data_IF_550650112991
#
_entry.id   IF_550650112991
#
_cell.length_a   1.000
_cell.length_b   1.000
_cell.length_c   1.000
_cell.angle_alpha   90.00
_cell.angle_beta   90.00
_cell.angle_gamma   90.00
#
_symmetry.space_group_name_H-M   'P 1'
#
loop_
_entity.id
_entity.type
_entity.pdbx_description
1 polymer ?
#
# COMPACT_ATOMS: atom_id res chain seq x y z
N UNK A 1 -27.91 -5.90 -5.87
CA UNK A 1 -26.12 -5.01 -5.90
C UNK A 1 -26.36 -4.81 -7.75
N UNK A 2 -27.23 -3.63 -8.12
CA UNK A 2 -27.16 -3.54 -9.24
C UNK A 2 -26.99 -2.03 -9.54
N UNK A 3 -27.72 -0.86 -8.55
CA UNK A 3 -27.47 0.49 -9.18
C UNK A 3 -26.26 1.33 -8.88
N UNK A 4 -25.52 0.84 -7.85
CA UNK A 4 -24.18 1.39 -7.66
C UNK A 4 -23.32 1.11 -8.86
N UNK A 5 -22.79 -0.07 -9.07
CA UNK A 5 -22.21 -0.76 -10.57
C UNK A 5 -23.00 -0.13 -11.80
N UNK A 6 -23.64 -0.11 -11.96
CA UNK A 6 -24.12 0.78 -13.26
C UNK A 6 -24.67 1.95 -13.17
N UNK A 7 -24.09 2.75 -11.88
CA UNK A 7 -24.29 4.09 -11.75
C UNK A 7 -22.47 4.49 -12.26
N UNK A 8 -21.61 3.49 -11.99
CA UNK A 8 -20.27 3.73 -12.15
C UNK A 8 -19.87 3.92 -13.31
N UNK A 9 -20.17 2.73 -13.87
CA UNK A 9 -20.25 2.25 -15.14
C UNK A 9 -20.66 3.75 -16.34
N UNK A 10 -22.38 3.77 -16.03
CA UNK A 10 -22.20 5.41 -16.91
C UNK A 10 -21.00 6.86 -15.88
N UNK A 11 -21.42 7.08 -15.38
CA UNK A 11 -19.91 7.79 -14.97
C UNK A 11 -18.73 7.14 -15.91
N UNK A 12 -18.29 6.43 -16.10
CA UNK A 12 -16.99 6.25 -16.83
C UNK A 12 -16.83 6.37 -18.26
N UNK A 13 -18.58 6.05 -18.83
CA UNK A 13 -18.78 6.35 -20.22
C UNK A 13 -18.91 7.29 -20.19
N UNK A 14 -19.56 8.44 -19.49
CA UNK A 14 -19.71 10.13 -19.38
C UNK A 14 -18.37 10.53 -19.66
N UNK A 15 -17.49 10.11 -18.77
CA UNK A 15 -16.24 11.05 -18.40
C UNK A 15 -15.32 10.21 -19.41
N UNK A 16 -15.19 9.13 -20.27
CA UNK A 16 -14.16 9.02 -21.05
C UNK A 16 -14.96 9.19 -22.66
N UNK A 17 -15.69 9.96 -22.41
CA UNK A 17 -16.45 10.76 -23.84
C UNK A 17 -16.51 9.41 -25.12
N UNK A 18 -16.73 8.30 -24.49
CA UNK A 18 -17.32 7.38 -25.23
C UNK A 18 -15.65 6.09 -25.67
N UNK A 19 -14.94 6.53 -25.26
CA UNK A 19 -13.45 6.08 -25.41
C UNK A 19 -12.77 5.10 -24.53
N UNK A 20 -13.80 4.39 -23.76
CA UNK A 20 -13.98 3.51 -22.72
C UNK A 20 -14.68 2.72 -22.99
N UNK A 21 -15.36 1.33 -23.46
CA UNK A 21 -16.20 0.39 -23.30
C UNK A 21 -16.10 0.09 -22.30
N UNK A 22 -17.31 -0.28 -21.10
CA UNK A 22 -17.73 -0.83 -19.80
C UNK A 22 -18.97 -1.84 -19.75
N UNK A 23 -18.85 -3.15 -19.91
CA UNK A 23 -19.38 -3.85 -19.64
C UNK A 23 -19.44 -5.00 -18.39
N UNK A 24 -20.80 -4.07 -17.56
CA UNK A 24 -20.97 -5.16 -16.51
C UNK A 24 -21.44 -6.45 -16.69
N UNK A 25 -20.95 -7.31 -16.03
CA UNK A 25 -21.15 -8.51 -15.65
C UNK A 25 -21.79 -9.13 -14.15
N UNK A 26 -23.17 -9.30 -14.01
CA UNK A 26 -24.13 -9.75 -13.27
C UNK A 26 -23.51 -11.42 -12.81
N UNK A 27 -22.71 -10.95 -11.33
CA UNK A 27 -22.01 -12.11 -10.76
C UNK A 27 -23.11 -13.59 -11.19
N UNK A 28 -22.88 -14.72 -11.47
CA UNK A 28 -23.52 -15.89 -11.27
C UNK A 28 -23.60 -16.74 -9.52
N UNK A 29 -22.69 -15.98 -9.31
CA UNK A 29 -22.57 -17.15 -7.78
C UNK A 29 -23.57 -17.39 -6.35
N UNK A 30 -24.05 -18.16 -6.28
CA UNK A 30 -24.74 -18.38 -5.26
C UNK A 30 -24.40 -18.45 -3.69
N UNK A 31 -23.23 -19.04 -3.51
CA UNK A 31 -22.56 -18.90 -2.18
C UNK A 31 -21.41 -18.50 -2.23
N UNK A 32 -20.88 -17.42 -0.63
CA UNK A 32 -19.62 -16.63 -0.23
C UNK A 32 -18.35 -17.88 -1.15
N UNK A 33 -18.72 -19.46 -0.89
CA UNK A 33 -17.68 -20.56 -0.99
C UNK A 33 -17.72 -20.62 -2.74
N UNK A 34 -18.93 -21.03 -2.94
CA UNK A 34 -18.76 -20.51 -4.61
C UNK A 34 -18.23 -19.51 -5.39
N UNK A 35 -18.67 -18.43 -4.72
CA UNK A 35 -17.59 -17.11 -5.22
C UNK A 35 -15.95 -16.85 -5.24
N UNK A 36 -15.85 -17.76 -4.39
CA UNK A 36 -14.21 -17.48 -4.34
C UNK A 36 -13.63 -19.18 -4.39
N UNK A 37 -14.40 -20.28 -4.86
CA UNK A 37 -13.39 -20.85 -5.42
C UNK A 37 -13.22 -21.22 -6.82
N UNK A 38 -12.45 -21.42 -7.16
CA UNK A 38 -10.90 -22.06 -6.96
C UNK A 38 -9.99 -20.81 -6.63
N UNK A 39 -10.72 -19.85 -6.11
CA UNK A 39 -10.01 -18.51 -5.72
C UNK A 39 -9.63 -17.80 -7.33
N UNK A 40 -10.24 -17.19 -7.70
CA UNK A 40 -10.50 -16.14 -9.01
C UNK A 40 -9.54 -15.41 -8.70
N UNK A 41 -9.39 -14.88 -7.59
CA UNK A 41 -8.53 -13.56 -7.18
C UNK A 41 -6.72 -13.79 -6.87
N UNK A 42 -7.13 -15.20 -6.99
CA UNK A 42 -4.93 -15.58 -6.77
C UNK A 42 -4.29 -15.14 -8.03
N UNK A 43 -3.31 -14.55 -7.74
CA UNK A 43 -2.22 -14.61 -8.99
C UNK A 43 -2.06 -16.15 -9.35
N UNK A 44 -1.82 -16.25 -10.39
CA UNK A 44 -1.07 -17.67 -11.22
C UNK A 44 0.20 -16.79 -11.00
N UNK A 45 0.86 -16.12 -10.82
CA UNK A 45 2.60 -15.97 -10.90
C UNK A 45 2.76 -15.08 -10.20
N UNK A 46 3.89 -15.86 -10.02
CA UNK A 46 4.87 -15.53 -8.57
C UNK A 46 6.40 -14.99 -8.54
N UNK A 47 7.30 -14.75 -7.89
CA UNK A 47 8.93 -14.68 -8.33
C UNK A 47 9.08 -13.45 -9.13
N UNK A 48 8.45 -12.81 -9.72
CA UNK A 48 8.63 -11.17 -10.17
C UNK A 48 9.20 -10.72 -8.49
N UNK A 49 10.40 -10.32 -9.00
CA UNK A 49 11.13 -8.83 -8.09
C UNK A 49 10.44 -7.61 -8.54
N UNK A 50 10.45 -6.59 -6.84
CA UNK A 50 9.48 -5.30 -7.56
C UNK A 50 9.34 -5.24 -5.49
N UNK A 51 9.56 -3.40 -5.81
CA UNK A 51 9.36 -2.55 -4.50
C UNK A 51 7.81 -2.23 -5.39
N UNK A 52 7.54 -1.51 -4.03
CA UNK A 52 6.14 -0.72 -3.99
C UNK A 52 5.89 0.20 -2.89
N UNK A 53 5.06 1.22 -3.12
CA UNK A 53 4.73 1.85 -1.75
C UNK A 53 3.50 2.02 -1.82
N UNK A 54 2.58 2.39 -0.43
CA UNK A 54 1.54 2.20 -0.57
C UNK A 54 0.79 3.20 0.45
N UNK A 55 -0.42 3.43 0.61
CA UNK A 55 -1.32 4.55 1.25
C UNK A 55 -2.34 4.05 0.81
N UNK A 56 -2.79 4.14 2.79
CA UNK A 56 -4.51 3.88 2.73
C UNK A 56 -5.77 5.39 2.30
N UNK A 57 -6.06 5.43 1.49
CA UNK A 57 -7.15 6.61 0.98
C UNK A 57 -9.06 6.16 1.18
N UNK A 58 -8.66 7.80 2.15
CA UNK A 58 -10.19 7.28 2.59
C UNK A 58 -10.98 8.69 2.10
N UNK A 59 -12.08 9.36 2.64
CA UNK A 59 -13.41 9.70 1.88
C UNK A 59 -12.02 11.27 1.59
N UNK A 60 -11.95 12.16 2.13
CA UNK A 60 -10.53 13.11 2.43
C UNK A 60 -9.94 13.05 1.56
N UNK A 61 -9.07 12.18 0.88
CA UNK A 61 -8.13 11.89 -0.45
C UNK A 61 -8.71 12.29 -1.35
N UNK A 62 -10.42 11.02 -1.17
CA UNK A 62 -10.38 10.68 -2.59
C UNK A 62 -12.30 11.52 -3.36
N UNK A 63 -12.33 12.23 -2.32
CA UNK A 63 -13.79 13.16 -2.42
C UNK A 63 -13.94 14.33 -1.93
N UNK A 64 -13.58 14.92 -0.49
CA UNK A 64 -13.51 15.77 -0.38
C UNK A 64 -12.49 17.25 -0.77
N UNK A 65 -11.12 16.26 -1.45
CA UNK A 65 -10.04 16.94 -2.38
C UNK A 65 -11.00 17.50 -3.64
N UNK A 66 -10.38 18.55 -3.96
CA UNK A 66 -10.77 19.56 -5.17
C UNK A 66 -10.35 18.40 -6.52
N UNK A 67 -10.94 17.90 -7.51
CA UNK A 67 -10.84 17.28 -9.07
C UNK A 67 -9.54 17.41 -9.43
N UNK A 68 -9.12 18.57 -9.25
CA UNK A 68 -7.50 19.25 -10.36
C UNK A 68 -6.40 18.74 -9.14
N UNK A 69 -6.81 19.13 -7.83
CA UNK A 69 -5.74 18.39 -7.23
C UNK A 69 -5.39 16.13 -6.94
N UNK A 70 -6.81 15.57 -7.05
CA UNK A 70 -6.61 14.62 -7.19
C UNK A 70 -6.10 14.06 -8.26
N UNK A 71 -6.68 14.55 -9.80
CA UNK A 71 -5.77 14.44 -10.48
C UNK A 71 -4.10 14.74 -10.20
N UNK A 72 -3.85 15.43 -10.29
CA UNK A 72 -2.37 15.97 -9.94
C UNK A 72 -2.01 14.95 -9.45
N UNK A 73 -2.35 14.13 -8.18
CA UNK A 73 -1.61 13.32 -7.25
C UNK A 73 -1.64 12.03 -7.92
N UNK A 74 -2.82 11.80 -8.71
CA UNK A 74 -2.99 10.78 -9.22
C UNK A 74 -1.52 10.47 -10.51
N UNK A 75 -1.42 11.69 -11.44
CA UNK A 75 -0.66 11.77 -12.75
C UNK A 75 0.95 11.66 -12.04
N UNK A 76 1.17 12.04 -10.54
CA UNK A 76 2.50 12.12 -9.58
C UNK A 76 2.80 10.58 -9.50
N UNK A 77 2.06 9.82 -8.87
CA UNK A 77 2.00 8.76 -8.55
C UNK A 77 2.18 7.43 -9.47
N UNK A 78 1.59 8.36 -10.83
CA UNK A 78 1.94 7.11 -11.96
C UNK A 78 3.22 7.49 -12.36
N UNK A 79 4.32 8.21 -12.34
CA UNK A 79 5.46 8.15 -12.80
C UNK A 79 6.26 6.92 -13.04
N UNK A 80 7.76 6.17 -14.16
CA UNK A 80 8.25 5.44 -13.62
C UNK A 80 9.61 6.03 -13.14
N UNK A 81 10.44 5.54 -13.26
CA UNK A 81 11.73 5.43 -13.15
C UNK A 81 12.57 5.37 -14.28
N UNK A 82 11.61 4.52 -15.02
CA UNK A 82 12.19 3.96 -16.65
C UNK A 82 11.04 4.09 -17.37
N UNK A 83 11.15 5.14 -18.38
CA UNK A 83 10.30 5.72 -19.17
C UNK A 83 9.64 4.28 -19.78
N UNK A 84 10.29 3.59 -20.32
CA UNK A 84 9.89 2.43 -21.17
C UNK A 84 9.07 1.57 -20.66
N UNK A 85 9.51 1.30 -19.49
CA UNK A 85 8.84 0.36 -18.19
C UNK A 85 7.57 0.27 -17.66
N UNK A 86 6.94 2.21 -18.04
CA UNK A 86 5.96 2.37 -17.66
C UNK A 86 5.56 2.23 -16.35
N UNK A 87 4.63 3.05 -15.58
CA UNK A 87 4.43 2.63 -14.05
C UNK A 87 2.54 1.84 -14.07
N UNK A 88 2.22 1.65 -12.59
CA UNK A 88 0.64 1.07 -12.47
C UNK A 88 0.76 1.09 -11.22
N UNK A 89 -0.35 1.60 -10.84
CA UNK A 89 -1.12 1.85 -9.57
C UNK A 89 -2.60 0.73 -9.03
N UNK A 90 -2.22 0.12 -8.28
CA UNK A 90 -3.49 -1.01 -7.96
C UNK A 90 -4.05 -0.43 -6.84
N UNK A 91 -5.63 -0.21 -6.98
CA UNK A 91 -6.52 0.17 -6.03
C UNK A 91 -7.20 -1.05 -5.38
N UNK A 92 -6.50 -1.27 -4.01
CA UNK A 92 -7.40 -2.66 -3.40
C UNK A 92 -8.71 -1.91 -2.80
N UNK A 93 -9.99 -2.38 -2.91
CA UNK A 93 -11.17 -2.11 -2.41
C UNK A 93 -11.06 -3.05 -1.21
N UNK A 94 -10.40 -3.21 0.11
CA UNK A 94 -10.11 -3.85 0.74
C UNK A 94 -11.07 -2.77 2.49
N UNK A 95 -10.71 -1.48 2.75
CA UNK A 95 -11.38 -0.93 3.47
C UNK A 95 -12.94 -0.71 3.77
N UNK A 96 -13.73 0.02 3.97
CA UNK A 96 -15.07 0.51 4.38
C UNK A 96 -15.83 -0.46 5.62
N UNK A 97 -17.06 -0.47 5.63
CA UNK A 97 -17.54 0.00 6.90
C UNK A 97 -17.20 -1.47 7.16
N UNK A 98 -16.85 -2.76 6.84
CA UNK A 98 -16.26 -3.80 7.81
C UNK A 98 -15.23 -3.30 8.82
N UNK A 99 -13.69 -2.81 8.33
CA UNK A 99 -12.78 -2.48 8.84
C UNK A 99 -13.35 -1.24 9.84
N UNK A 100 -14.16 -0.15 8.94
CA UNK A 100 -14.76 1.42 9.75
C UNK A 100 -15.38 0.78 11.26
N UNK A 101 -16.28 -0.19 11.22
CA UNK A 101 -17.06 -0.72 12.29
C UNK A 101 -16.34 -1.72 13.52
N UNK A 102 -15.48 -1.94 13.07
CA UNK A 102 -14.69 -3.09 14.24
C UNK A 102 -14.83 -2.16 15.82
N UNK A 103 -15.57 -3.07 16.52
CA UNK A 103 -15.31 -2.54 17.76
C UNK A 103 -14.15 -2.31 18.58
N UNK A 104 -14.13 -1.04 19.63
CA UNK A 104 -12.94 -0.82 20.16
C UNK A 104 -12.03 -2.04 20.38
N UNK A 105 -12.87 -3.25 21.76
CA UNK A 105 -11.79 -4.01 21.80
C UNK A 105 -11.42 -5.58 21.25
N UNK A 106 -11.64 -5.20 20.04
CA UNK A 106 -11.37 -5.89 18.55
C UNK A 106 -10.35 -5.68 17.83
N UNK A 107 -9.89 -4.09 18.15
CA UNK A 107 -9.20 -3.83 17.11
C UNK A 107 -7.60 -3.60 16.65
N UNK A 108 -7.07 -4.69 17.77
CA UNK A 108 -6.05 -4.89 18.39
C UNK A 108 -4.97 -3.36 17.90
N UNK A 109 -3.87 -4.18 17.62
CA UNK A 109 -2.70 -3.14 17.16
C UNK A 109 -2.85 -2.59 15.35
N UNK A 110 -4.20 -2.72 15.07
CA UNK A 110 -4.36 -2.59 13.79
C UNK A 110 -4.38 -0.82 13.40
N UNK A 111 -3.58 -0.40 12.40
CA UNK A 111 -3.32 1.17 12.14
C UNK A 111 -4.57 1.44 12.28
N UNK A 112 -4.89 3.14 12.53
CA UNK A 112 -5.97 3.58 13.09
C UNK A 112 -7.19 4.01 11.48
N UNK A 113 -5.93 4.41 10.81
CA UNK A 113 -6.22 4.88 9.54
C UNK A 113 -7.28 3.97 8.86
N UNK A 114 -7.12 2.94 8.65
CA UNK A 114 -7.99 1.20 8.45
C UNK A 114 -9.70 1.47 8.46
N UNK A 115 -9.97 2.50 9.87
CA UNK A 115 -11.18 2.82 10.23
C UNK A 115 -12.16 3.91 9.38
N UNK A 116 -11.16 4.56 8.38
CA UNK A 116 -11.29 5.75 7.77
C UNK A 116 -11.39 5.15 6.57
N UNK A 117 -10.19 4.51 6.08
CA UNK A 117 -9.78 3.54 4.70
C UNK A 117 -10.91 3.58 3.75
N UNK A 118 -11.07 3.61 2.37
CA UNK A 118 -11.97 2.88 1.61
C UNK A 118 -10.82 1.93 0.36
N UNK A 119 -9.26 2.22 0.39
CA UNK A 119 -8.68 2.04 -0.53
C UNK A 119 -7.68 1.92 -0.18
N UNK A 120 -6.55 1.05 -0.42
CA UNK A 120 -5.49 0.14 -0.58
C UNK A 120 -4.69 1.06 -1.68
N UNK A 121 -3.74 2.33 -1.93
CA UNK A 121 -3.65 2.22 -3.11
C UNK A 121 -2.14 1.64 -3.40
N UNK A 122 -1.57 0.52 -4.33
CA UNK A 122 -0.04 0.69 -4.36
C UNK A 122 0.22 0.78 -5.57
N UNK A 123 1.65 1.95 -5.81
CA UNK A 123 2.15 2.21 -6.86
C UNK A 123 3.48 1.11 -7.19
N UNK A 124 3.80 1.35 -7.97
CA UNK A 124 4.63 0.36 -8.42
C UNK A 124 4.94 1.12 -9.69
N UNK A 125 6.71 1.65 -9.60
CA UNK A 125 7.59 2.45 -10.66
C UNK A 125 9.06 2.55 -10.79
N UNK A 126 9.81 1.64 -9.63
CA UNK A 126 10.53 1.06 -9.97
C UNK A 126 11.07 -0.10 -10.30
N UNK A 127 11.17 -0.95 -11.14
CA UNK A 127 11.90 -2.10 -11.44
C UNK A 127 12.84 -2.22 -11.02
N UNK A 128 12.77 -3.71 -9.87
CA UNK A 128 14.56 -4.24 -10.05
C UNK A 128 15.15 -4.62 -10.60
N UNK A 129 16.35 -4.85 -10.95
CA UNK A 129 17.01 -5.61 -11.76
C UNK A 129 17.33 -6.71 -10.57
N UNK A 130 16.89 -8.10 -11.04
CA UNK A 130 16.84 -9.03 -10.30
C UNK A 130 18.10 -9.89 -10.60
N UNK A 131 19.02 -9.37 -11.25
CA UNK A 131 20.29 -9.73 -11.91
C UNK A 131 21.45 -9.16 -11.07
N UNK A 132 21.05 -8.05 -10.73
CA UNK A 132 22.09 -7.54 -9.54
C UNK A 132 22.25 -7.77 -8.43
N UNK A 133 23.58 -7.18 -7.95
CA UNK A 133 23.36 -7.18 -6.49
C UNK A 133 22.06 -6.73 -5.67
N UNK A 134 21.84 -7.10 -4.66
CA UNK A 134 20.12 -6.66 -4.34
C UNK A 134 20.60 -5.86 -3.29
N UNK A 135 21.52 -5.39 -2.86
CA UNK A 135 21.92 -4.24 -1.91
C UNK A 135 21.89 -2.97 -3.18
N UNK A 136 22.19 -3.12 -3.80
CA UNK A 136 22.07 -1.54 -5.05
C UNK A 136 21.28 -1.78 -5.49
N UNK A 137 20.49 -2.71 -5.86
CA UNK A 137 19.04 -2.85 -6.57
C UNK A 137 17.79 -1.91 -5.70
N UNK A 138 18.01 -2.61 -4.32
CA UNK A 138 17.41 -1.72 -3.35
C UNK A 138 17.18 -0.49 -3.04
N UNK A 139 18.46 -0.28 -2.53
CA UNK A 139 19.45 1.00 -2.24
C UNK A 139 18.18 1.99 -3.67
N UNK A 140 19.00 1.75 -5.17
CA UNK A 140 18.71 2.77 -5.79
C UNK A 140 17.04 3.14 -6.04
N UNK A 141 16.49 1.98 -6.19
CA UNK A 141 14.77 1.64 -6.16
C UNK A 141 14.09 2.62 -4.97
N UNK A 142 15.22 1.95 -3.60
CA UNK A 142 14.49 3.14 -2.28
C UNK A 142 14.47 4.51 -1.89
N UNK A 143 15.95 4.85 -2.63
CA UNK A 143 15.77 6.68 -2.94
C UNK A 143 15.15 6.97 -4.24
N UNK A 144 14.56 6.25 -5.16
CA UNK A 144 14.06 6.72 -5.98
C UNK A 144 12.36 6.85 -5.50
N UNK A 145 11.67 6.15 -5.18
CA UNK A 145 10.70 5.89 -4.00
C UNK A 145 10.81 7.05 -3.31
N UNK A 146 11.38 7.31 -2.42
CA UNK A 146 11.64 8.54 -1.35
C UNK A 146 11.63 9.94 -1.79
N UNK A 147 12.25 9.59 -2.86
CA UNK A 147 11.74 11.42 -3.38
C UNK A 147 11.35 11.45 -4.73
N UNK A 148 10.65 10.47 -5.30
CA UNK A 148 9.57 10.60 -6.00
C UNK A 148 8.00 10.36 -5.89
N UNK A 149 8.03 9.84 -4.88
CA UNK A 149 6.52 9.28 -4.35
C UNK A 149 5.97 9.43 -3.13
N UNK A 150 6.70 8.83 -2.31
CA UNK A 150 6.96 9.36 -0.57
C UNK A 150 6.22 10.22 -0.97
N UNK A 151 7.00 11.85 -0.92
CA UNK A 151 6.76 13.10 -1.00
C UNK A 151 5.14 13.47 -1.28
N UNK A 152 4.75 12.66 -2.30
CA UNK A 152 3.33 12.75 -2.75
C UNK A 152 2.40 11.94 -1.63
N UNK A 153 2.55 11.37 -1.49
CA UNK A 153 2.15 10.51 -0.32
C UNK A 153 1.83 11.56 1.04
N UNK A 154 2.41 11.75 1.59
CA UNK A 154 3.04 13.04 2.61
C UNK A 154 2.25 13.80 2.53
N UNK A 155 2.07 14.60 1.43
CA UNK A 155 0.75 15.62 1.09
C UNK A 155 -0.28 15.30 0.73
N UNK A 156 -0.57 14.45 -0.31
CA UNK A 156 -1.76 13.97 -0.22
C UNK A 156 -2.80 12.96 0.97
N UNK A 157 -2.07 12.43 1.50
CA UNK A 157 -2.92 11.58 2.44
C UNK A 157 -2.15 11.20 4.10
N UNK A 158 -1.97 12.54 4.39
CA UNK A 158 -1.10 12.95 5.98
C UNK A 158 -1.84 12.45 7.00
N UNK A 159 -1.41 11.23 7.52
CA UNK A 159 -1.56 10.30 8.40
C UNK A 159 -2.83 8.76 7.99
N UNK A 160 -2.76 9.31 6.68
CA UNK A 160 -3.20 7.92 6.16
C UNK A 160 -3.02 6.46 6.40
N UNK A 161 -1.67 6.50 6.62
CA UNK A 161 -1.02 5.00 6.61
C UNK A 161 -0.66 4.64 6.10
N UNK A 162 0.08 3.26 5.75
CA UNK A 162 0.59 1.98 4.76
C UNK A 162 0.14 0.56 5.42
N UNK A 163 0.13 0.04 4.02
CA UNK A 163 0.26 -1.56 4.95
C UNK A 163 1.39 -2.55 4.75
N UNK A 164 1.59 -2.39 5.83
CA UNK A 164 3.49 -3.09 6.02
C UNK A 164 3.61 -4.29 5.78
N UNK A 165 2.56 -4.91 4.95
CA UNK A 165 2.74 -6.47 4.08
C UNK A 165 3.11 -6.13 2.74
N UNK A 166 2.48 -5.13 2.37
CA UNK A 166 2.76 -4.13 0.98
C UNK A 166 2.85 -3.21 0.75
N UNK A 167 4.08 -2.16 1.57
CA UNK A 167 4.04 -0.43 1.64
C UNK A 167 5.97 -0.95 1.51
N UNK A 168 6.30 0.28 1.64
CA UNK A 168 7.84 0.49 1.21
C UNK A 168 8.29 1.10 2.81
N UNK A 169 9.47 -0.32 3.36
CA UNK A 169 9.82 -0.18 4.39
C UNK A 169 11.17 0.82 4.85
N UNK A 170 11.64 1.05 3.31
CA UNK A 170 12.43 2.03 3.55
C UNK A 170 11.77 3.87 3.33
N UNK A 171 10.93 4.26 3.32
CA UNK A 171 10.16 5.04 3.73
C UNK A 171 10.95 6.06 5.03
N UNK A 172 10.98 6.81 4.70
CA UNK A 172 11.82 7.91 5.55
C UNK A 172 10.42 7.86 6.75
N UNK A 173 9.24 8.20 6.73
CA UNK A 173 7.92 7.57 7.71
C UNK A 173 7.73 6.26 8.04
N UNK A 174 8.46 4.98 7.13
CA UNK A 174 7.56 3.70 7.67
C UNK A 174 6.95 3.74 9.18
N UNK A 175 7.66 4.38 10.25
CA UNK A 175 6.74 4.07 11.74
C UNK A 175 5.88 4.76 11.59
N UNK A 176 5.72 5.76 11.34
CA UNK A 176 4.32 6.33 11.06
C UNK A 176 3.30 5.95 10.50
N UNK A 177 3.98 5.25 9.23
CA UNK A 177 3.26 4.82 7.94
C UNK A 177 2.80 3.80 8.37
N UNK A 178 3.63 2.70 8.94
CA UNK A 178 2.94 1.44 9.02
C UNK A 178 1.94 1.04 10.47
N UNK A 179 2.40 1.70 11.82
CA UNK A 179 2.05 1.45 12.90
C UNK A 179 1.73 2.92 13.44
N UNK A 180 1.81 4.22 12.82
CA UNK A 180 1.15 5.56 13.55
C UNK A 180 1.09 5.44 14.95
N UNK A 181 0.31 6.09 15.57
CA UNK A 181 0.14 6.07 17.41
C UNK A 181 0.55 4.70 18.01
N UNK A 182 0.45 3.74 17.29
CA UNK A 182 0.59 2.57 18.52
C UNK A 182 1.68 2.09 18.18
N UNK A 183 3.08 2.58 17.97
CA UNK A 183 4.64 2.56 17.51
C UNK A 183 4.73 2.29 18.92
N UNK A 184 4.90 3.59 19.32
CA UNK A 184 5.68 3.38 21.06
C UNK A 184 4.98 2.57 21.95
N UNK A 185 3.94 1.94 22.07
CA UNK A 185 2.91 0.69 22.40
C UNK A 185 4.01 -0.41 22.29
N UNK A 186 4.04 -0.80 20.64
CA UNK A 186 4.21 -2.16 20.50
C UNK A 186 5.70 -1.72 20.63
N UNK A 187 6.39 -1.29 20.86
CA UNK A 187 8.17 -0.97 20.94
C UNK A 187 8.34 -1.07 22.12
N UNK A 188 7.50 -0.60 23.03
CA UNK A 188 7.76 -1.27 24.84
C UNK A 188 7.45 -2.78 25.07
N UNK A 189 6.16 -3.34 24.21
CA UNK A 189 6.20 -5.08 24.08
C UNK A 189 7.06 -5.30 23.50
N UNK A 190 7.58 -5.10 22.47
CA UNK A 190 8.77 -5.75 21.62
C UNK A 190 10.00 -5.67 22.43
N UNK A 191 10.56 -4.71 23.27
CA UNK A 191 11.56 -4.67 24.19
C UNK A 191 11.53 -5.43 25.48
N UNK A 192 10.04 -5.44 26.11
CA UNK A 192 9.75 -6.41 27.41
C UNK A 192 9.78 -8.12 26.67
N UNK A 193 9.14 -8.28 25.21
CA UNK A 193 9.46 -9.62 24.71
C UNK A 193 10.72 -10.51 24.54
N UNK A 194 11.44 -9.63 23.51
CA UNK A 194 12.42 -10.09 22.74
C UNK A 194 13.61 -8.27 23.00
N UNK A 195 14.07 -8.43 24.28
CA UNK A 195 14.83 -7.53 24.40
C UNK A 195 16.49 -7.64 23.96
N UNK A 196 16.61 -8.67 23.38
CA UNK A 196 17.37 -9.10 22.38
C UNK A 196 17.78 -8.98 21.07
N UNK A 197 16.25 -8.46 20.26
CA UNK A 197 15.79 -8.51 18.97
C UNK A 197 16.62 -9.96 18.19
N UNK A 198 16.29 -10.84 18.37
CA UNK A 198 16.42 -11.89 17.92
C UNK A 198 15.32 -12.42 16.93
N UNK A 199 14.27 -11.86 16.87
CA UNK A 199 13.32 -11.60 15.99
C UNK A 199 13.68 -10.37 15.08
N UNK A 200 14.70 -9.96 14.60
CA UNK A 200 14.59 -8.72 13.18
C UNK A 200 13.84 -9.53 11.98
N UNK A 201 13.24 -8.06 11.45
CA UNK A 201 12.53 -7.95 10.37
C UNK A 201 12.47 -6.68 9.66
N UNK A 202 13.23 -6.03 8.28
CA UNK A 202 12.89 -4.60 7.97
C UNK A 202 11.48 -3.93 8.17
N UNK A 203 11.66 -3.04 8.60
CA UNK A 203 10.50 -2.05 8.71
C UNK A 203 9.91 -2.63 10.16
N UNK A 204 9.93 -3.86 10.90
CA UNK A 204 9.54 -4.45 11.94
C UNK A 204 9.83 -3.37 13.60
N UNK A 205 8.85 -3.21 13.86
CA UNK A 205 8.76 -2.55 15.72
C UNK A 205 10.24 -2.59 15.89
N UNK A 206 10.89 -1.35 16.33
CA UNK A 206 12.25 -1.44 17.03
C UNK A 206 13.87 -1.87 15.63
N UNK A 207 13.08 -1.97 14.79
CA UNK A 207 14.20 -2.45 13.55
C UNK A 207 15.26 -1.32 13.07
N UNK A 208 14.83 -0.63 14.02
CA UNK A 208 15.40 0.98 13.38
C UNK A 208 16.57 1.12 14.02
N UNK A 209 16.59 0.39 15.81
CA UNK A 209 17.83 0.37 16.73
C UNK A 209 18.72 -0.38 16.09
N UNK A 210 18.71 -1.23 14.91
CA UNK A 210 19.80 -1.83 14.16
C UNK A 210 20.08 -1.20 12.76
N UNK A 211 21.10 -2.30 12.91
CA UNK A 211 21.53 -1.96 11.36
C UNK A 211 21.42 -2.94 10.22
N UNK A 212 21.11 -3.07 9.42
CA UNK A 212 21.69 -4.67 8.51
C UNK A 212 21.94 -3.99 7.48
N UNK A 213 23.29 -5.10 7.03
CA UNK A 213 23.98 -4.86 5.63
C UNK A 213 23.73 -5.86 4.82
N UNK A 214 22.89 -5.10 3.71
CA UNK A 214 22.52 -6.50 2.84
C UNK A 214 23.52 -7.16 2.05
N UNK A 215 24.58 -6.48 2.12
CA UNK A 215 25.86 -7.14 1.11
C UNK A 215 26.63 -8.06 1.92
N UNK A 216 26.88 -7.55 3.14
CA UNK A 216 27.65 -8.63 4.13
C UNK A 216 26.97 -9.88 4.93
N UNK A 217 25.34 -9.31 5.07
CA UNK A 217 24.80 -9.93 5.90
C UNK A 217 24.86 -9.39 7.69
N UNK A 218 25.63 -8.99 8.04
CA UNK A 218 25.93 -9.12 9.33
C UNK A 218 24.48 -7.28 9.64
N UNK A 219 24.33 -8.22 10.84
CA UNK A 219 23.49 -7.31 11.74
C UNK A 219 23.83 -6.80 12.69
N UNK A 220 24.00 -5.29 12.94
CA UNK A 220 24.88 -4.97 14.08
C UNK A 220 23.58 -3.77 15.01
N UNK A 221 24.09 -3.66 16.46
CA UNK A 221 23.35 -2.66 17.04
C UNK A 221 23.30 -1.07 16.90
N UNK A 222 22.78 -0.06 16.58
CA UNK A 222 23.23 1.01 16.54
C UNK A 222 23.71 1.89 18.37
#
# INVERSE_FOLDING_TARGET
MNSTVNKLASQIQTAAHGRVTVTPQTPSSGSYWDSTKPNPLASQSSGASGMMTSRLLGRAELVDLPRADLRSYLQQILVSSDRDSGSMTLFGLQGGPGPARTPAERRGSVHPAWRTAYVHAMTYGAPLDATADASKALAAASEWYESHIEPVWRNWALGGGSYANEGNVFSSTWKEDFYGENYDRLLGIKHKYDPSMSLFVYGGVGSDEWEYDLHSGLLCEK
#
